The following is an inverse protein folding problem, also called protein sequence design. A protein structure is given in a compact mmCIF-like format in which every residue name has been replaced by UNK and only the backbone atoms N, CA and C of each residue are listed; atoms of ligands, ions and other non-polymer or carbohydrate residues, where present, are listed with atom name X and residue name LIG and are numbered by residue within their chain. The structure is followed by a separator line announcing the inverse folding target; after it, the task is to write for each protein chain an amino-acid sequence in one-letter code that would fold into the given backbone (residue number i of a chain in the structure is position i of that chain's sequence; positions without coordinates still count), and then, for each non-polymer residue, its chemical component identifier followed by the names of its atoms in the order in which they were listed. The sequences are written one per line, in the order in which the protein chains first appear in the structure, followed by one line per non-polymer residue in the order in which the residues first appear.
data_IF_826845915879
#
_entry.id   IF_826845915879
#
_cell.length_a   1.000
_cell.length_b   1.000
_cell.length_c   1.000
_cell.angle_alpha   90.00
_cell.angle_beta   90.00
_cell.angle_gamma   90.00
#
_symmetry.space_group_name_H-M   'P 1'
#
loop_
_entity.id
_entity.type
_entity.pdbx_description
1 polymer ?
#
# COMPACT_ATOMS: atom_id res chain seq x y z
N UNK A 1 -0.65 7.80 4.22
CA UNK A 1 -0.37 7.99 2.45
C UNK A 1 0.00 9.61 2.59
N UNK A 2 -0.74 10.41 3.63
CA UNK A 2 -0.44 11.84 2.88
C UNK A 2 1.47 11.86 3.34
N UNK A 3 1.73 11.82 4.40
CA UNK A 3 2.89 12.04 4.43
C UNK A 3 3.68 11.17 3.36
N UNK A 4 3.53 10.10 3.11
CA UNK A 4 4.57 9.69 1.74
C UNK A 4 4.44 10.10 0.82
N UNK A 5 3.34 11.23 0.64
CA UNK A 5 3.29 12.11 -0.78
C UNK A 5 4.30 13.23 -0.40
N UNK A 6 3.81 13.56 0.92
CA UNK A 6 4.88 14.98 1.42
C UNK A 6 6.38 14.74 1.56
N UNK A 7 6.83 13.51 2.04
CA UNK A 7 8.05 13.12 1.81
C UNK A 7 8.69 12.88 0.33
N UNK A 8 8.22 12.21 -0.15
CA UNK A 8 7.83 11.88 -1.56
C UNK A 8 8.75 10.47 -1.40
N UNK A 9 8.46 9.61 -0.30
CA UNK A 9 8.67 8.14 0.36
C UNK A 9 7.58 7.70 0.19
N UNK A 10 6.97 7.02 -1.02
CA UNK A 10 5.49 5.93 -0.99
C UNK A 10 5.82 5.12 0.20
N UNK A 11 5.10 4.76 1.08
CA UNK A 11 4.91 4.03 1.88
C UNK A 11 3.46 2.83 1.48
N UNK A 12 3.74 1.79 1.35
CA UNK A 12 2.26 0.76 0.81
C UNK A 12 1.61 0.61 1.66
N UNK A 13 0.16 0.94 0.92
CA UNK A 13 -1.26 0.67 2.35
C UNK A 13 -0.84 -0.91 3.04
N UNK A 14 -0.26 -1.48 2.56
CA UNK A 14 -0.47 -2.83 3.18
C UNK A 14 0.36 -2.18 4.79
N UNK A 15 1.42 -1.74 4.90
CA UNK A 15 2.33 -1.35 5.83
C UNK A 15 1.35 -0.37 6.74
N UNK A 16 1.01 0.92 5.87
CA UNK A 16 -0.18 1.72 6.84
C UNK A 16 -0.89 1.06 7.43
N UNK A 17 -1.32 0.67 7.04
CA UNK A 17 -2.83 0.00 7.95
C UNK A 17 -2.22 -1.77 8.80
N UNK A 18 -1.10 -1.54 9.13
CA UNK A 18 -0.25 -2.63 9.77
C UNK A 18 -1.03 -4.14 9.08
N UNK A 19 -1.23 -4.40 7.88
CA UNK A 19 -1.68 -5.69 6.85
C UNK A 19 -0.57 -6.37 6.35
N UNK A 20 0.52 -6.07 6.36
CA UNK A 20 1.60 -6.58 6.00
C UNK A 20 1.77 -8.49 6.07
N UNK A 21 1.29 -9.03 4.78
CA UNK A 21 1.62 -10.10 5.18
C UNK A 21 2.56 -10.85 5.29
N UNK A 22 3.87 -10.55 4.79
CA UNK A 22 4.51 -11.01 5.50
C UNK A 22 4.98 -11.04 6.96
N UNK A 23 4.52 -10.05 7.84
CA UNK A 23 4.81 -10.39 9.36
C UNK A 23 3.24 -10.67 10.06
N UNK A 24 1.92 -10.67 9.29
CA UNK A 24 0.55 -11.19 9.95
C UNK A 24 0.64 -12.56 9.29
N UNK A 25 0.44 -13.71 10.50
CA UNK A 25 0.19 -14.41 10.25
C UNK A 25 -1.51 -15.15 11.17
N UNK A 26 -2.12 -15.99 11.11
CA UNK A 26 -2.92 -16.47 12.03
C UNK A 26 -2.95 -17.92 12.64
N UNK A 27 -2.39 -18.33 13.40
CA UNK A 27 -1.92 -19.77 13.93
C UNK A 27 -3.23 -20.34 14.62
N UNK A 28 -3.91 -21.28 14.02
CA UNK A 28 -4.83 -22.01 14.27
C UNK A 28 -4.46 -22.57 15.79
N UNK A 29 -5.38 -23.87 16.51
CA UNK A 29 -5.64 -24.01 17.75
C UNK A 29 -4.81 -25.53 17.54
N UNK A 30 -4.79 -26.27 16.13
CA UNK A 30 -4.40 -27.39 15.34
C UNK A 30 -2.59 -27.08 14.82
N UNK A 31 -2.50 -25.76 15.13
CA UNK A 31 -1.03 -24.93 14.63
C UNK A 31 -1.00 -24.99 13.28
N UNK A 32 -2.12 -24.90 12.73
CA UNK A 32 -2.55 -24.48 11.38
C UNK A 32 -2.15 -22.91 10.84
N UNK A 33 -1.03 -22.56 10.11
CA UNK A 33 -0.89 -21.36 9.80
C UNK A 33 -1.55 -21.06 8.46
N UNK A 34 -1.95 -19.55 8.42
CA UNK A 34 -2.96 -19.01 7.56
C UNK A 34 -2.66 -17.24 7.06
N UNK A 35 -2.77 -17.01 6.29
CA UNK A 35 -2.90 -15.53 6.15
C UNK A 35 -3.81 -14.71 6.87
N UNK A 36 -3.71 -13.57 7.81
CA UNK A 36 -4.76 -12.76 8.34
C UNK A 36 -5.67 -11.94 7.67
N UNK A 37 -6.23 -11.62 8.21
CA UNK A 37 -7.60 -10.55 7.64
C UNK A 37 -8.08 -10.94 6.41
N UNK A 38 -8.03 -9.80 5.93
CA UNK A 38 -8.50 -10.16 4.22
C UNK A 38 -7.91 -11.28 3.44
N UNK A 39 -6.97 -11.29 3.41
CA UNK A 39 -5.92 -12.77 2.89
C UNK A 39 -6.67 -14.21 3.29
N UNK A 40 -7.29 -14.13 5.01
CA UNK A 40 -7.68 -15.50 4.99
C UNK A 40 -8.81 -16.35 3.93
N UNK A 41 -9.16 -15.82 3.11
CA UNK A 41 -10.23 -16.11 2.18
C UNK A 41 -9.56 -16.98 1.04
N UNK A 42 -8.26 -16.06 0.63
CA UNK A 42 -7.24 -16.69 -0.22
C UNK A 42 -7.39 -17.83 -0.82
N UNK A 43 -7.19 -18.66 0.23
CA UNK A 43 -6.50 -20.09 0.49
C UNK A 43 -5.21 -20.24 0.66
N UNK A 44 -4.51 -19.04 0.35
CA UNK A 44 -3.09 -18.93 0.63
C UNK A 44 -2.26 -19.26 1.86
N UNK A 45 -1.59 -20.50 2.27
CA UNK A 45 -1.25 -20.66 3.44
C UNK A 45 0.03 -19.63 4.30
N UNK A 46 0.51 -19.10 3.27
CA UNK A 46 1.94 -18.35 3.65
C UNK A 46 2.79 -17.52 2.65
N UNK A 47 3.24 -16.40 2.71
CA UNK A 47 4.06 -16.37 1.60
C UNK A 47 5.84 -16.63 2.23
N UNK A 48 6.36 -16.91 0.77
CA UNK A 48 7.72 -16.67 1.52
C UNK A 48 8.32 -16.08 1.73
N UNK A 49 9.23 -16.13 3.05
CA UNK A 49 9.89 -15.58 4.06
C UNK A 49 10.71 -14.29 3.37
N UNK A 50 11.05 -14.81 2.28
CA UNK A 50 12.73 -14.60 2.09
C UNK A 50 12.14 -13.13 0.63
N UNK A 51 11.18 -12.86 0.58
CA UNK A 51 10.83 -12.20 -0.49
C UNK A 51 9.65 -11.22 0.24
N UNK A 52 10.65 -9.83 0.42
CA UNK A 52 10.30 -8.64 0.35
C UNK A 52 8.82 -8.31 0.06
N UNK A 53 8.08 -7.20 0.63
CA UNK A 53 6.75 -6.87 0.46
C UNK A 53 6.78 -6.62 -0.95
N UNK A 54 7.29 -5.79 -1.35
CA UNK A 54 7.88 -4.88 -2.48
C UNK A 54 7.82 -5.75 -3.93
N UNK A 55 8.78 -7.01 -3.65
CA UNK A 55 8.64 -8.00 -4.87
C UNK A 55 7.54 -8.76 -5.05
N UNK A 56 7.15 -9.27 -3.66
CA UNK A 56 5.69 -9.72 -3.50
C UNK A 56 4.24 -9.56 -4.06
N UNK A 57 4.49 -7.78 -3.95
CA UNK A 57 3.60 -7.50 -4.66
C UNK A 57 3.41 -6.99 -5.65
N UNK A 58 4.95 -6.99 -6.69
CA UNK A 58 5.20 -7.20 -8.13
C UNK A 58 4.59 -8.56 -8.52
N UNK A 59 4.66 -9.74 -7.96
CA UNK A 59 4.17 -10.48 -8.63
C UNK A 59 3.09 -10.97 -8.50
N UNK A 60 2.25 -10.52 -7.77
CA UNK A 60 0.68 -10.85 -7.26
C UNK A 60 0.01 -10.07 -8.20
N UNK A 61 0.87 -8.67 -8.65
CA UNK A 61 0.38 -8.06 -9.63
C UNK A 61 0.74 -7.92 -11.03
N UNK A 62 1.75 -8.73 -10.90
CA UNK A 62 2.57 -8.77 -12.71
C UNK A 62 1.73 -9.42 -13.37
N UNK A 63 0.73 -10.09 -13.28
CA UNK A 63 -0.74 -10.45 -14.57
C UNK A 63 -1.93 -9.12 -14.50
N UNK A 64 -1.41 -8.08 -13.79
CA UNK A 64 -2.40 -6.92 -13.95
C UNK A 64 -1.80 -5.28 -14.60
N UNK A 65 -1.96 -5.54 -15.77
CA UNK A 65 -1.52 -4.12 -17.14
C UNK A 65 -1.79 -3.11 -16.12
N UNK A 66 -3.18 -3.16 -15.71
CA UNK A 66 -3.56 -1.55 -15.09
C UNK A 66 -2.98 -0.94 -13.77
N UNK A 67 -2.04 -2.19 -13.28
CA UNK A 67 -1.70 -1.52 -11.95
C UNK A 67 -0.38 -1.54 -11.95
N UNK A 68 0.48 -2.43 -13.08
CA UNK A 68 1.72 -1.85 -13.24
C UNK A 68 2.21 -0.56 -14.14
N UNK A 69 1.54 0.24 -14.61
CA UNK A 69 1.39 1.23 -15.08
C UNK A 69 0.62 2.81 -14.00
N UNK A 70 -0.08 2.34 -13.05
CA UNK A 70 -0.86 3.03 -11.59
C UNK A 70 0.54 4.01 -11.15
N UNK A 71 0.17 5.00 -11.44
CA UNK A 71 1.12 6.36 -11.13
C UNK A 71 0.94 6.33 -9.55
N UNK A 72 0.16 5.31 -8.69
CA UNK A 72 -0.40 5.07 -7.63
C UNK A 72 0.11 4.03 -6.82
N UNK A 73 1.00 2.73 -7.94
CA UNK A 73 1.17 1.15 -7.50
C UNK A 73 2.08 1.17 -5.86
N UNK A 74 3.50 2.30 -5.78
CA UNK A 74 4.01 2.29 -4.64
C UNK A 74 3.34 2.98 -3.22
N UNK A 75 2.48 3.56 -3.28
CA UNK A 75 1.56 3.70 -2.11
C UNK A 75 0.52 3.07 -2.30
N UNK A 76 -0.27 2.34 -3.00
CA UNK A 76 -1.20 1.55 -2.54
C UNK A 76 -0.62 -0.02 -2.70
N UNK A 77 0.21 -0.32 -3.06
CA UNK A 77 0.44 -1.92 -3.12
C UNK A 77 -0.23 -2.99 -3.39
N UNK A 78 -1.20 -2.33 -4.52
CA UNK A 78 -1.89 -3.42 -5.16
C UNK A 78 -3.18 -3.85 -3.69
N UNK A 79 -3.20 -3.21 -3.05
CA UNK A 79 -3.97 -3.30 -1.83
C UNK A 79 -5.67 -3.60 -1.92
N UNK A 80 -5.91 -2.79 -2.98
CA UNK A 80 -7.32 -3.00 -3.51
C UNK A 80 -7.63 -3.84 -4.43
N UNK A 81 -6.66 -4.55 -5.45
CA UNK A 81 -7.06 -5.40 -6.13
C UNK A 81 -6.43 -6.86 -5.80
N UNK A 82 -5.57 -6.99 -4.51
CA UNK A 82 -5.88 -8.22 -3.78
C UNK A 82 -5.88 -8.38 -2.29
N UNK A 83 -6.88 -8.96 -2.25
CA UNK A 83 -7.14 -10.39 -3.35
C UNK A 83 -8.31 -10.15 -4.32
N UNK A 84 -9.23 -9.04 -4.64
CA UNK A 84 -10.55 -8.73 -5.17
C UNK A 84 -9.92 -7.94 -6.39
N UNK A 85 -9.71 -8.83 -7.48
CA UNK A 85 -9.33 -8.72 -8.83
C UNK A 85 -10.18 -7.81 -9.60
N UNK A 86 -11.43 -7.62 -9.28
CA UNK A 86 -12.60 -6.98 -9.86
C UNK A 86 -13.10 -5.54 -9.56
N UNK A 87 -12.08 -5.12 -8.26
CA UNK A 87 -12.04 -3.85 -7.68
C UNK A 87 -12.33 -2.59 -8.50
N UNK A 88 -12.88 -2.15 -8.38
CA UNK A 88 -12.85 -0.70 -9.44
C UNK A 88 -11.78 0.48 -8.56
N UNK A 89 -10.39 1.09 -8.92
CA UNK A 89 -9.38 1.81 -8.72
C UNK A 89 -9.65 2.70 -8.86
N UNK A 90 -10.98 3.50 -9.70
CA UNK A 90 -11.44 4.69 -9.87
C UNK A 90 -11.84 6.07 -8.31
N UNK A 91 -12.30 5.21 -7.49
CA UNK A 91 -12.82 5.94 -6.29
C UNK A 91 -11.24 6.37 -5.44
N UNK A 92 -10.40 4.87 -5.77
CA UNK A 92 -8.70 5.81 -4.91
C UNK A 92 -8.00 5.99 -5.56
N UNK A 93 -8.20 6.42 -6.76
CA UNK A 93 -7.42 7.17 -8.03
C UNK A 93 -7.48 8.65 -7.41
N UNK A 94 -8.83 8.83 -7.25
CA UNK A 94 -9.29 10.43 -7.38
C UNK A 94 -8.24 10.70 -5.92
N UNK A 95 -8.78 9.81 -4.76
CA UNK A 95 -8.52 10.28 -3.36
C UNK A 95 -6.73 10.34 -3.52
N UNK A 96 -6.22 9.68 -3.99
CA UNK A 96 -4.54 9.72 -3.74
C UNK A 96 -4.37 10.66 -4.36
N UNK A 97 -4.89 11.36 -5.89
CA UNK A 97 -4.76 12.83 -6.45
C UNK A 97 -4.79 13.65 -5.80
N UNK A 98 -5.97 13.78 -4.69
CA UNK A 98 -6.46 14.89 -3.86
C UNK A 98 -5.52 14.90 -2.50
N UNK A 99 -4.75 13.65 -2.02
CA UNK A 99 -3.70 13.70 -0.83
C UNK A 99 -2.64 14.12 -1.62
N UNK A 100 -2.20 13.60 -2.68
CA UNK A 100 -0.73 14.20 -3.33
C UNK A 100 -0.82 16.01 -3.46
N UNK A 101 -1.94 16.17 -4.00
CA UNK A 101 -2.48 18.07 -4.45
C UNK A 101 -2.20 18.50 -3.37
N UNK A 102 -2.88 17.96 -1.80
CA UNK A 102 -2.57 18.75 -0.56
C UNK A 102 -1.16 18.12 0.08
N UNK A 103 -0.39 17.51 -0.17
CA UNK A 103 1.17 17.32 0.23
C UNK A 103 1.74 17.92 -0.97
N UNK A 104 1.58 18.25 -1.83
CA UNK A 104 2.53 19.15 -2.98
C UNK A 104 2.10 20.66 -2.03
N UNK A 105 0.82 21.31 -2.39
CA UNK A 105 0.58 22.62 -1.05
C UNK A 105 0.83 22.82 -0.33
N UNK A 106 1.19 21.64 0.84
CA UNK A 106 1.42 22.03 2.08
C UNK A 106 3.36 22.06 2.29
N UNK A 107 3.87 21.55 1.19
CA UNK A 107 5.54 21.81 0.90
C UNK A 107 5.49 22.99 0.81
N UNK A 108 4.60 23.17 -0.84
CA UNK A 108 5.23 24.97 -0.59
C UNK A 108 4.73 25.87 0.18
N UNK A 109 3.59 25.85 1.04
CA UNK A 109 3.11 26.63 2.10
C UNK A 109 4.50 26.90 3.05
N UNK A 110 4.90 25.77 3.54
CA UNK A 110 5.85 25.58 4.62
C UNK A 110 7.51 25.83 4.04
N UNK A 111 7.56 26.02 2.50
CA UNK A 111 8.66 26.50 2.21
C UNK A 111 8.80 27.96 1.66
N UNK A 112 7.60 28.47 1.94
CA UNK A 112 7.39 29.72 1.24
C UNK A 112 7.38 30.70 2.80
N UNK A 113 7.40 30.01 3.95
CA UNK A 113 7.44 30.19 5.54
C UNK A 113 8.41 30.85 5.86
N UNK A 114 8.07 32.20 6.40
CA UNK A 114 9.65 33.20 6.58
C UNK A 114 10.00 32.36 7.98
N UNK A 115 11.44 32.68 7.57
CA UNK A 115 12.09 31.61 8.77
C UNK A 115 12.09 32.83 10.16
N UNK A 116 11.43 32.21 11.60
CA UNK A 116 10.98 33.13 12.48
C UNK A 116 12.50 33.43 13.04
N UNK A 117 12.41 34.94 13.09
CA UNK A 117 13.66 35.38 14.17
C UNK A 117 13.59 35.34 15.37
N UNK A 118 14.57 34.29 15.85
CA UNK A 118 15.29 35.02 16.90
C UNK A 118 15.01 36.10 17.50
#
# INVERSE_FOLDING_TARGET
ALLGFYHEEPAPLWAILDEDPQWLRYVADDGAESLHGRLAATGIKALEPEVELDIWIEQVLATRAECRTCEFLHHCGGYFKWPRRDYDCAGVKRLFSELRDAAIELRNDLEAAPIPSE
#
